data_IF_551771600920
#
_entry.id   IF_551771600920
#
_cell.length_a   1.000
_cell.length_b   1.000
_cell.length_c   1.000
_cell.angle_alpha   90.00
_cell.angle_beta   90.00
_cell.angle_gamma   90.00
#
_symmetry.space_group_name_H-M   'P 1'
#
loop_
_entity.id
_entity.type
_entity.pdbx_description
1 polymer ?
#
# COMPACT_ATOMS: atom_id res chain seq x y z
N UNK A 1 -8.04 16.48 -1.74
CA UNK A 1 -7.66 15.22 -2.04
C UNK A 1 -6.54 15.65 -1.84
N UNK A 2 -5.72 16.00 -0.56
CA UNK A 2 -4.55 17.16 -0.51
C UNK A 2 -3.62 16.35 -0.81
N UNK A 3 -3.22 14.43 -0.23
CA UNK A 3 -2.05 13.64 -0.60
C UNK A 3 -2.65 13.09 -1.59
N UNK A 4 -1.40 13.01 -2.98
CA UNK A 4 -1.10 12.30 -3.68
C UNK A 4 -0.36 12.01 -4.34
N UNK A 5 -0.60 10.17 -3.63
CA UNK A 5 0.31 9.38 -3.18
C UNK A 5 0.27 8.24 -3.70
N UNK A 6 1.65 7.20 -2.91
CA UNK A 6 1.84 5.97 -3.96
C UNK A 6 2.46 5.16 -2.96
N UNK A 7 1.73 3.76 -3.09
CA UNK A 7 2.20 2.95 -1.95
C UNK A 7 4.20 2.63 -2.09
N UNK A 8 5.00 2.48 -1.55
CA UNK A 8 6.56 2.29 -2.05
C UNK A 8 7.25 1.50 -1.02
N UNK A 9 7.36 -0.22 -1.71
CA UNK A 9 7.59 -1.70 -0.85
C UNK A 9 9.43 -1.20 -0.75
N UNK A 10 9.20 -1.17 0.38
CA UNK A 10 11.12 -1.76 0.91
C UNK A 10 11.65 -2.97 1.13
N UNK A 11 10.15 -3.90 1.30
CA UNK A 11 10.65 -5.21 1.67
C UNK A 11 10.07 -5.25 2.63
N UNK A 12 9.56 -6.45 2.50
CA UNK A 12 8.84 -7.49 3.55
C UNK A 12 8.71 -8.75 3.62
N UNK A 13 8.54 -9.69 4.20
CA UNK A 13 8.51 -11.12 4.58
C UNK A 13 6.96 -11.42 4.30
N UNK A 14 6.40 -11.94 3.78
CA UNK A 14 4.94 -12.33 3.39
C UNK A 14 4.96 -13.42 2.20
N UNK A 15 4.63 -14.32 2.74
CA UNK A 15 4.09 -15.44 1.73
C UNK A 15 5.70 -16.58 1.83
N UNK A 16 6.46 -16.64 3.06
CA UNK A 16 7.49 -17.12 2.96
C UNK A 16 8.69 -16.47 2.01
N UNK A 17 8.59 -15.53 1.34
CA UNK A 17 9.54 -14.73 0.42
C UNK A 17 9.74 -13.14 0.86
N UNK A 18 10.65 -12.52 0.67
CA UNK A 18 11.18 -11.04 0.91
C UNK A 18 10.50 -10.13 -0.98
N UNK A 19 9.38 -9.63 -0.30
CA UNK A 19 8.45 -8.71 -1.97
C UNK A 19 9.99 -8.01 -2.42
N UNK A 20 11.17 -7.58 -2.01
CA UNK A 20 11.91 -6.86 -2.52
C UNK A 20 12.99 -7.38 -2.11
N UNK A 21 13.81 -8.52 -2.72
CA UNK A 21 15.44 -9.08 -2.37
C UNK A 21 16.81 -8.28 -2.49
N UNK A 22 16.38 -7.09 -3.26
CA UNK A 22 17.68 -6.44 -3.73
C UNK A 22 17.22 -5.17 -3.46
N UNK A 23 18.38 -4.29 -2.69
CA UNK A 23 17.51 -3.03 -2.25
C UNK A 23 18.90 -2.31 -2.09
N UNK A 24 19.26 -1.46 -3.46
CA UNK A 24 20.04 -0.56 -3.69
C UNK A 24 19.58 0.86 -3.33
N UNK A 25 19.97 1.87 -2.18
CA UNK A 25 19.85 2.85 -2.17
C UNK A 25 19.81 4.16 -3.37
N UNK A 26 20.61 3.92 -4.48
CA UNK A 26 20.70 4.57 -5.73
C UNK A 26 19.69 4.64 -6.30
N UNK A 27 18.85 2.72 -6.67
CA UNK A 27 17.66 2.92 -7.51
C UNK A 27 16.83 3.29 -6.52
N UNK A 28 16.60 3.22 -5.26
CA UNK A 28 15.31 3.80 -4.14
C UNK A 28 15.14 5.63 -4.64
N UNK A 29 16.42 6.19 -4.26
CA UNK A 29 16.50 7.77 -4.91
C UNK A 29 15.99 8.09 -6.08
N UNK A 30 16.01 7.51 -7.37
CA UNK A 30 15.88 6.99 -8.33
C UNK A 30 14.39 7.15 -8.47
N UNK A 31 14.47 6.14 -8.01
CA UNK A 31 12.50 5.37 -8.55
C UNK A 31 11.59 6.83 -7.69
N UNK A 32 12.06 7.04 -5.96
CA UNK A 32 11.07 8.40 -5.53
C UNK A 32 11.42 9.83 -6.36
N UNK A 33 12.55 9.88 -7.42
CA UNK A 33 12.37 11.10 -8.29
C UNK A 33 11.23 10.90 -9.07
N UNK A 34 11.36 9.86 -9.68
CA UNK A 34 10.22 9.18 -10.75
C UNK A 34 9.05 9.70 -9.90
N UNK A 35 8.31 9.58 -9.19
CA UNK A 35 7.41 9.19 -8.20
C UNK A 35 7.11 10.85 -7.85
N UNK A 36 7.90 11.65 -7.79
CA UNK A 36 7.62 13.07 -7.34
C UNK A 36 7.78 13.63 -8.85
N UNK A 37 8.68 13.25 -9.48
CA UNK A 37 8.84 14.54 -11.07
C UNK A 37 7.42 13.91 -12.22
N UNK A 38 7.74 12.50 -11.97
CA UNK A 38 7.08 11.87 -13.44
C UNK A 38 5.50 11.35 -12.98
N UNK A 39 5.32 10.83 -11.72
CA UNK A 39 4.23 10.32 -11.28
C UNK A 39 3.21 11.99 -10.54
N UNK A 40 4.07 12.79 -10.27
CA UNK A 40 3.08 14.09 -9.85
C UNK A 40 2.89 13.99 -8.38
N UNK A 41 3.60 12.98 -7.66
CA UNK A 41 2.55 12.60 -6.31
C UNK A 41 3.58 14.16 -5.42
N UNK A 42 2.64 14.24 -4.64
CA UNK A 42 3.59 14.74 -3.12
C UNK A 42 3.24 14.42 -1.82
N UNK A 43 2.94 12.99 -1.75
CA UNK A 43 2.99 11.94 -0.51
C UNK A 43 3.29 10.58 -1.01
N UNK A 44 4.28 10.08 -0.38
CA UNK A 44 4.49 8.60 -0.28
C UNK A 44 4.64 8.03 0.85
N UNK A 45 3.84 6.60 0.76
CA UNK A 45 4.08 5.36 1.93
C UNK A 45 5.18 4.86 1.78
N UNK A 46 6.06 4.90 2.90
CA UNK A 46 7.17 3.95 2.53
C UNK A 46 6.82 3.21 3.71
N UNK A 47 7.34 1.55 3.04
CA UNK A 47 6.65 0.49 3.87
C UNK A 47 7.18 -0.66 3.92
N UNK A 48 7.58 -1.45 4.62
CA UNK A 48 9.02 -2.57 5.25
C UNK A 48 8.37 -3.24 6.07
N UNK A 49 9.58 -3.91 6.55
CA UNK A 49 9.91 -4.77 7.55
C UNK A 49 11.09 -3.87 8.73
N UNK A 50 12.11 -3.63 7.47
CA UNK A 50 13.29 -3.60 7.85
C UNK A 50 13.36 -2.06 8.15
N UNK A 51 13.58 -1.49 9.48
CA UNK A 51 13.52 -0.05 9.33
C UNK A 51 14.66 0.90 9.11
N UNK A 52 15.84 0.10 8.93
CA UNK A 52 16.51 0.86 7.99
C UNK A 52 16.80 1.41 6.85
N UNK A 53 15.76 -0.08 5.89
CA UNK A 53 15.39 0.22 4.53
C UNK A 53 14.49 1.31 4.21
N UNK A 54 13.24 1.00 5.22
CA UNK A 54 12.37 2.19 5.53
C UNK A 54 12.81 3.53 5.95
N UNK A 55 14.01 4.20 6.68
CA UNK A 55 14.64 5.07 6.88
C UNK A 55 15.46 5.60 6.11
N UNK A 56 16.36 4.91 5.12
CA UNK A 56 16.40 5.12 3.35
C UNK A 56 15.87 5.69 2.63
N UNK A 57 14.52 5.31 2.09
CA UNK A 57 13.65 5.86 1.74
C UNK A 57 13.24 6.23 1.79
N UNK A 58 12.77 7.04 3.80
CA UNK A 58 12.00 8.27 3.45
C UNK A 58 13.07 9.38 3.64
N UNK A 59 14.26 9.12 3.71
CA UNK A 59 14.96 10.49 3.96
C UNK A 59 15.49 11.02 2.24
N UNK A 60 15.42 10.20 1.47
CA UNK A 60 15.25 10.32 -0.14
C UNK A 60 13.63 10.67 -0.09
N UNK A 61 12.67 10.44 0.40
CA UNK A 61 11.58 10.82 0.02
C UNK A 61 11.36 12.23 0.32
N UNK A 62 12.22 12.66 1.47
CA UNK A 62 11.60 14.05 2.26
C UNK A 62 12.77 15.14 1.71
N UNK A 63 14.03 14.40 0.87
CA UNK A 63 14.88 15.09 -0.26
C UNK A 63 14.25 15.33 -1.13
N UNK A 64 13.25 14.41 -1.55
CA UNK A 64 12.32 14.76 -3.13
C UNK A 64 11.14 15.74 -2.61
N UNK A 65 10.83 16.17 -1.62
CA UNK A 65 9.77 17.65 -1.29
C UNK A 65 8.42 16.74 -1.14
N UNK A 66 8.32 14.97 -0.85
CA UNK A 66 7.46 14.64 -0.93
C UNK A 66 6.67 14.61 0.80
N UNK A 67 5.53 14.40 1.18
CA UNK A 67 4.92 14.18 2.68
C UNK A 67 5.71 12.75 3.40
N UNK A 68 5.89 12.57 3.93
CA UNK A 68 6.51 10.86 3.98
C UNK A 68 5.30 10.17 5.00
N UNK A 69 4.24 9.44 4.56
CA UNK A 69 4.08 7.83 5.63
C UNK A 69 4.94 7.46 5.76
N UNK A 70 5.62 7.15 6.99
CA UNK A 70 6.53 6.06 7.85
C UNK A 70 5.50 4.90 8.24
N UNK A 71 5.69 3.90 7.28
CA UNK A 71 4.85 2.59 7.56
C UNK A 71 5.68 1.61 8.21
N UNK A 72 5.94 0.90 9.14
CA UNK A 72 6.48 -0.27 9.91
C UNK A 72 5.31 -1.20 9.18
N UNK A 73 5.98 -2.12 9.03
CA UNK A 73 5.34 -3.88 8.14
C UNK A 73 5.88 -4.79 9.40
N UNK A 74 5.49 -5.23 10.31
CA UNK A 74 6.15 -6.21 11.36
C UNK A 74 5.36 -7.39 11.01
N UNK A 75 4.95 -7.97 9.90
CA UNK A 75 4.69 -9.35 9.83
C UNK A 75 4.95 -10.49 10.14
N UNK A 76 4.00 -11.31 10.81
CA UNK A 76 4.66 -12.79 11.28
C UNK A 76 5.10 -12.18 13.11
N UNK A 77 5.08 -10.71 13.60
CA UNK A 77 5.59 -10.70 15.02
C UNK A 77 4.24 -10.73 15.49
N UNK A 78 4.82 -10.90 17.09
CA UNK A 78 3.67 -11.03 18.25
C UNK A 78 3.84 -9.60 18.78
N UNK A 79 2.15 -9.51 19.38
CA UNK A 79 2.04 -8.28 20.41
C UNK A 79 3.94 -7.57 21.05
N UNK A 80 4.37 -8.50 21.88
CA UNK A 80 5.44 -8.25 22.06
C UNK A 80 6.91 -8.18 21.81
N UNK A 81 7.28 -8.60 20.43
CA UNK A 81 8.03 -8.38 19.33
C UNK A 81 7.78 -6.61 18.73
N UNK A 82 6.53 -6.57 18.38
CA UNK A 82 5.97 -5.51 17.92
C UNK A 82 6.09 -3.73 18.53
N UNK A 83 5.61 -4.39 19.63
CA UNK A 83 5.54 -2.93 20.86
C UNK A 83 7.02 -2.01 20.23
N UNK A 84 8.18 -2.88 21.05
CA UNK A 84 9.42 -1.71 21.18
C UNK A 84 10.05 -1.41 19.30
N UNK A 85 9.81 -2.75 18.52
CA UNK A 85 9.43 -2.38 16.87
C UNK A 85 8.67 -0.96 16.41
N UNK A 86 7.63 -1.03 16.73
CA UNK A 86 7.03 0.41 16.57
C UNK A 86 7.55 1.45 17.43
N UNK A 87 8.26 1.47 18.47
CA UNK A 87 8.95 2.45 19.11
C UNK A 87 9.99 3.17 18.82
N UNK A 88 10.91 2.23 18.26
CA UNK A 88 12.24 2.07 17.35
C UNK A 88 11.44 3.11 15.61
N UNK A 89 10.64 2.69 15.34
CA UNK A 89 10.33 3.18 14.13
C UNK A 89 9.57 4.76 14.11
N UNK A 90 9.33 5.48 15.64
CA UNK A 90 8.61 6.01 15.70
C UNK A 90 9.85 7.21 15.87
N UNK A 91 10.64 6.97 17.09
CA UNK A 91 11.73 7.55 17.36
C UNK A 91 12.74 7.96 15.63
N UNK A 92 12.54 7.69 14.85
CA UNK A 92 13.18 7.23 13.46
C UNK A 92 12.77 8.46 12.56
N UNK A 93 11.11 8.44 12.72
CA UNK A 93 10.24 8.94 11.96
C UNK A 93 10.18 10.47 12.80
N UNK A 94 10.15 10.69 13.68
CA UNK A 94 10.92 11.93 14.56
C UNK A 94 11.98 12.75 14.42
N UNK A 95 13.34 11.71 14.12
CA UNK A 95 14.36 12.48 13.56
C UNK A 95 14.51 13.21 12.46
N UNK A 96 13.55 12.18 11.55
CA UNK A 96 13.15 13.11 10.12
C UNK A 96 12.32 13.99 10.12
N UNK A 97 11.09 14.09 11.03
CA UNK A 97 10.52 15.45 11.04
C UNK A 97 11.71 16.42 11.77
N UNK A 98 11.82 16.36 12.76
CA UNK A 98 12.64 17.59 13.23
C UNK A 98 14.22 17.61 12.11
N UNK A 99 14.11 17.18 11.36
CA UNK A 99 15.27 17.85 9.92
C UNK A 99 14.61 18.40 8.95
N UNK A 100 13.14 18.71 9.77
CA UNK A 100 12.23 19.87 8.78
C UNK A 100 11.17 18.65 7.59
N UNK A 101 11.45 17.62 7.59
CA UNK A 101 10.47 17.07 7.11
C UNK A 101 8.76 16.86 7.71
N UNK A 102 7.88 16.93 6.65
CA UNK A 102 6.69 16.63 6.85
C UNK A 102 6.49 14.83 7.08
N UNK A 103 6.19 14.49 8.11
CA UNK A 103 6.16 12.77 8.71
C UNK A 103 4.83 12.96 9.29
N UNK A 104 4.11 11.31 8.41
CA UNK A 104 2.92 11.00 9.47
C UNK A 104 3.57 9.51 9.77
N UNK A 105 3.25 8.86 10.98
CA UNK A 105 3.43 7.66 11.35
C UNK A 105 2.15 6.78 11.29
N UNK A 106 1.99 5.58 10.31
CA UNK A 106 1.22 4.36 10.26
C UNK A 106 1.89 3.48 11.17
N UNK A 107 0.97 3.39 12.16
CA UNK A 107 1.50 2.16 13.44
C UNK A 107 1.01 0.80 13.03
N UNK A 108 1.27 0.60 11.64
CA UNK A 108 0.80 -0.90 11.07
C UNK A 108 0.22 -1.30 10.20
N UNK A 109 -0.40 -2.02 9.51
CA UNK A 109 -1.37 -2.74 8.55
C UNK A 109 -1.86 -3.85 8.65
N UNK A 110 -2.68 -4.01 8.29
CA UNK A 110 -4.00 -5.01 8.45
C UNK A 110 -3.45 -6.32 9.43
N UNK A 111 -3.14 -5.60 11.24
CA UNK A 111 -2.19 -6.38 12.16
C UNK A 111 -3.61 -7.73 12.37
N UNK A 112 -4.54 -7.67 12.06
CA UNK A 112 -5.20 -8.86 12.25
C UNK A 112 -5.15 -10.06 11.22
N UNK A 113 -4.27 -9.80 9.98
CA UNK A 113 -4.14 -10.79 9.13
C UNK A 113 -2.58 -11.29 9.20
N UNK A 114 -2.25 -10.25 9.31
CA UNK A 114 -0.22 -9.85 9.55
C UNK A 114 0.19 -10.53 10.94
N UNK A 115 0.12 -10.07 11.75
CA UNK A 115 0.53 -10.28 13.10
C UNK A 115 -0.20 -11.72 13.29
N UNK A 116 1.05 -12.33 13.96
CA UNK A 116 0.58 -13.64 15.24
C UNK A 116 -0.64 -13.12 16.47
N UNK A 117 -1.04 -14.28 16.44
CA UNK A 117 -2.26 -14.47 17.41
C UNK A 117 -3.80 -13.83 16.92
N UNK A 118 -3.82 -13.43 16.01
CA UNK A 118 -5.35 -12.80 16.23
C UNK A 118 -6.40 -13.58 15.30
N UNK A 119 -5.42 -14.49 14.20
CA UNK A 119 -6.36 -15.27 13.47
C UNK A 119 -5.14 -16.63 13.69
N UNK A 120 -5.79 -18.03 13.04
CA UNK A 120 -5.22 -18.94 13.53
C UNK A 120 -4.26 -19.13 12.56
N UNK A 121 -3.00 -19.54 12.93
CA UNK A 121 -1.53 -20.06 12.45
C UNK A 121 -0.76 -18.76 11.84
N UNK A 122 0.66 -19.37 12.67
CA UNK A 122 1.65 -18.64 12.25
C UNK A 122 2.18 -17.70 11.09
N UNK A 123 1.83 -17.87 10.21
CA UNK A 123 2.25 -17.53 8.97
C UNK A 123 0.94 -17.10 8.25
N UNK A 124 1.23 -15.75 7.22
CA UNK A 124 0.24 -15.09 6.42
C UNK A 124 -0.92 -16.26 5.59
N UNK A 125 0.26 -16.91 5.03
CA UNK A 125 -0.60 -18.22 4.09
C UNK A 125 -0.95 -19.36 4.99
N UNK A 126 -0.75 -19.44 6.18
CA UNK A 126 -1.48 -20.19 6.95
C UNK A 126 -2.87 -19.59 7.44
N UNK A 127 -3.05 -18.07 7.44
CA UNK A 127 -4.02 -17.59 8.28
C UNK A 127 -5.49 -16.96 7.03
N UNK A 128 -4.63 -16.54 5.82
CA UNK A 128 -5.31 -16.25 4.73
C UNK A 128 -6.99 -17.46 4.27
N UNK A 129 -6.54 -18.65 4.27
CA UNK A 129 -7.67 -20.01 4.14
C UNK A 129 -8.92 -19.71 5.11
N UNK A 130 -8.35 -19.80 6.46
CA UNK A 130 -9.42 -19.11 7.56
C UNK A 130 -10.42 -18.44 7.05
N UNK A 131 -10.36 -17.48 5.91
CA UNK A 131 -11.20 -16.58 6.01
C UNK A 131 -11.92 -16.87 4.83
N UNK A 132 -11.64 -18.12 4.61
CA UNK A 132 -12.86 -18.91 3.14
C UNK A 132 -13.36 -20.39 3.77
N UNK A 133 -12.53 -20.40 4.82
CA UNK A 133 -13.29 -21.77 5.76
C UNK A 133 -14.50 -21.57 6.57
N UNK A 134 -14.86 -22.92 6.91
CA UNK A 134 -16.15 -23.28 7.71
C UNK A 134 -15.64 -22.52 8.78
N UNK A 135 -14.49 -22.34 9.47
CA UNK A 135 -14.36 -21.86 10.93
C UNK A 135 -14.08 -19.98 11.13
N UNK A 136 -14.53 -19.16 9.77
CA UNK A 136 -14.46 -18.20 9.81
C UNK A 136 -14.95 -17.58 10.78
N UNK A 137 -16.56 -17.71 11.09
CA UNK A 137 -17.00 -16.71 12.40
C UNK A 137 -16.32 -16.95 13.55
N UNK A 138 -16.15 -17.89 13.96
CA UNK A 138 -15.59 -18.24 15.48
C UNK A 138 -14.08 -17.76 15.31
N UNK A 139 -13.28 -17.92 14.34
CA UNK A 139 -12.01 -17.30 14.14
C UNK A 139 -11.82 -15.48 14.12
N UNK A 140 -13.31 -14.83 13.60
CA UNK A 140 -13.52 -13.29 13.71
C UNK A 140 -13.82 -12.86 14.97
N UNK A 141 -14.60 -14.19 16.20
CA UNK A 141 -14.65 -13.90 17.57
C UNK A 141 -13.27 -12.80 18.19
N UNK A 142 -13.66 -11.54 18.30
CA UNK A 142 -13.03 -10.84 18.99
C UNK A 142 -11.49 -10.29 18.52
N UNK A 143 -11.72 -10.11 17.38
CA UNK A 143 -10.43 -9.62 17.17
C UNK A 143 -10.56 -7.87 17.21
N UNK A 144 -11.46 -7.25 16.78
CA UNK A 144 -11.86 -5.99 16.94
C UNK A 144 -11.04 -5.46 18.25
N UNK A 145 -12.00 -6.27 19.46
CA UNK A 145 -11.24 -5.62 20.79
C UNK A 145 -9.91 -6.13 21.04
N UNK A 146 -9.37 -7.32 20.80
CA UNK A 146 -8.19 -7.40 20.56
C UNK A 146 -7.17 -6.58 20.18
N UNK A 147 -7.12 -5.98 18.68
CA UNK A 147 -6.44 -5.06 17.83
C UNK A 147 -6.84 -4.07 18.52
N UNK A 148 -7.67 -3.58 19.00
CA UNK A 148 -7.99 -2.24 19.22
C UNK A 148 -7.23 -2.07 20.54
N UNK A 149 -7.22 -3.06 21.52
CA UNK A 149 -6.13 -3.10 23.03
C UNK A 149 -5.19 -2.61 22.74
N UNK A 150 -4.16 -3.38 21.71
CA UNK A 150 -3.27 -3.77 21.39
C UNK A 150 -2.66 -2.39 20.74
N UNK A 151 -3.36 -1.59 19.96
CA UNK A 151 -3.16 -0.37 18.94
C UNK A 151 -3.67 0.67 19.86
N UNK A 152 -3.98 0.86 21.27
CA UNK A 152 -3.99 1.82 22.37
C UNK A 152 -2.38 1.71 23.01
N UNK A 153 -1.82 0.39 23.17
CA UNK A 153 -0.42 0.29 23.56
C UNK A 153 -0.01 0.75 22.54
N UNK A 154 0.37 0.44 21.26
CA UNK A 154 1.04 0.97 20.69
C UNK A 154 1.10 2.62 20.45
N UNK A 155 -0.46 3.37 21.00
CA UNK A 155 0.09 4.61 20.24
C UNK A 155 0.52 5.35 21.86
N UNK A 156 0.26 4.51 23.09
CA UNK A 156 0.48 5.16 24.35
C UNK A 156 2.13 5.01 24.43
N UNK A 157 3.06 4.21 23.62
CA UNK A 157 3.98 3.77 23.32
C UNK A 157 5.21 4.66 22.11
N UNK A 158 4.45 5.40 21.41
CA UNK A 158 5.05 6.41 20.12
C UNK A 158 4.57 7.80 20.71
N UNK A 159 3.48 7.93 21.21
CA UNK A 159 3.22 9.63 21.24
C UNK A 159 4.36 10.14 21.89
N UNK A 160 4.83 9.81 23.13
CA UNK A 160 5.66 10.55 24.12
C UNK A 160 7.25 10.47 22.88
N UNK A 161 7.92 9.39 21.72
CA UNK A 161 8.69 9.72 21.27
C UNK A 161 8.71 10.45 19.49
N UNK A 162 7.23 10.70 19.08
CA UNK A 162 6.75 11.38 17.64
C UNK A 162 5.83 12.07 18.23
N UNK A 163 6.12 13.43 17.53
CA UNK A 163 5.33 14.52 18.12
C UNK A 163 4.20 14.73 16.77
N UNK A 164 4.59 13.71 15.87
CA UNK A 164 3.47 14.73 14.26
C UNK A 164 2.46 13.32 14.16
N UNK A 165 1.47 13.27 13.21
CA UNK A 165 0.25 13.15 13.11
C UNK A 165 0.54 11.17 13.32
N UNK A 166 -0.15 10.84 13.92
CA UNK A 166 -0.86 9.43 13.84
C UNK A 166 -1.36 8.46 13.17
N UNK A 167 -1.34 7.21 12.67
CA UNK A 167 -2.36 6.42 11.90
C UNK A 167 -2.06 5.21 12.13
N UNK A 168 -3.64 4.62 11.28
CA UNK A 168 -3.09 2.99 11.25
C UNK A 168 -3.84 2.67 9.71
N UNK A 169 -3.43 1.63 9.20
CA UNK A 169 -3.69 1.08 7.70
C UNK A 169 -4.56 -0.41 8.01
N UNK A 170 -5.72 0.28 8.01
CA UNK A 170 -6.84 -0.93 8.36
C UNK A 170 -7.65 -1.70 7.77
N UNK A 171 -7.60 -2.84 7.62
CA UNK A 171 -8.85 -3.79 6.94
C UNK A 171 -10.38 -3.48 7.48
N UNK A 172 -11.32 -4.06 6.81
CA UNK A 172 -12.54 -3.96 7.70
C UNK A 172 -12.69 -4.79 8.86
N UNK A 173 -11.75 -6.19 9.43
CA UNK A 173 -11.75 -7.22 10.26
C UNK A 173 -11.46 -6.24 11.48
N UNK A 174 -10.41 -5.29 11.32
CA UNK A 174 -9.71 -4.53 12.71
C UNK A 174 -10.79 -3.74 13.60
N UNK A 175 -11.84 -3.47 12.77
CA UNK A 175 -12.84 -2.88 13.61
C UNK A 175 -12.26 -1.61 14.71
N UNK A 176 -11.50 -0.87 13.60
CA UNK A 176 -10.72 0.07 14.51
C UNK A 176 -11.16 1.38 15.53
N UNK A 177 -10.81 1.30 16.80
CA UNK A 177 -11.58 2.50 17.41
C UNK A 177 -10.35 3.52 16.51
N UNK A 178 -10.66 4.80 16.28
CA UNK A 178 -9.76 5.41 15.50
C UNK A 178 -9.93 7.05 16.85
N UNK A 179 -10.23 6.66 18.15
CA UNK A 179 -10.20 7.96 18.69
C UNK A 179 -8.63 8.10 19.65
N UNK A 180 -7.45 6.72 19.19
CA UNK A 180 -6.33 7.61 19.51
C UNK A 180 -5.35 7.81 18.38
N UNK A 181 -5.89 7.68 17.46
CA UNK A 181 -5.55 8.34 16.13
C UNK A 181 -5.81 9.91 15.79
N UNK A 182 -4.70 10.09 14.69
CA UNK A 182 -5.30 11.75 13.97
C UNK A 182 -5.77 11.34 13.13
N UNK A 183 -5.78 10.35 12.09
CA UNK A 183 -6.53 9.99 10.93
C UNK A 183 -6.80 8.45 10.72
N UNK A 184 -8.11 8.57 10.26
CA UNK A 184 -8.75 6.98 9.68
C UNK A 184 -8.10 6.71 8.65
N UNK A 185 -7.37 5.72 8.53
CA UNK A 185 -6.31 5.20 7.35
C UNK A 185 -7.07 3.77 7.21
N UNK A 186 -7.12 3.42 5.95
CA UNK A 186 -8.25 2.73 5.46
C UNK A 186 -7.62 1.95 4.27
N UNK A 187 -6.87 0.28 3.95
CA UNK A 187 -7.24 -0.17 2.83
C UNK A 187 -8.45 -0.56 2.34
N UNK A 188 -8.35 0.15 1.61
CA UNK A 188 -10.09 0.61 0.82
C UNK A 188 -9.87 0.17 -1.01
N UNK A 189 -9.71 -1.28 -0.72
CA UNK A 189 -9.90 -1.79 -1.98
C UNK A 189 -11.93 -2.05 -2.23
N UNK A 190 -12.31 -1.98 -3.00
CA UNK A 190 -13.70 -2.00 -3.86
C UNK A 190 -13.67 -3.72 -4.79
N UNK A 191 -14.04 -4.35 -4.52
CA UNK A 191 -14.56 -5.37 -5.11
C UNK A 191 -16.17 -5.67 -5.34
N UNK A 192 -16.02 -7.33 -5.70
CA UNK A 192 -17.34 -7.67 -5.82
C UNK A 192 -18.64 -7.73 -4.67
N UNK A 193 -17.71 -7.81 -3.23
CA UNK A 193 -18.65 -8.24 -2.19
C UNK A 193 -19.16 -6.48 -1.94
N UNK A 194 -18.50 -5.68 -1.91
CA UNK A 194 -18.94 -4.46 -1.49
C UNK A 194 -18.89 -3.50 -3.21
N UNK A 195 -19.10 -3.93 -3.74
CA UNK A 195 -19.11 -2.85 -4.88
C UNK A 195 -20.57 -1.84 -5.00
N UNK A 196 -21.55 -2.75 -4.74
CA UNK A 196 -23.40 -1.64 -4.53
C UNK A 196 -23.14 -0.94 -3.24
N UNK A 197 -22.04 -0.93 -1.70
CA UNK A 197 -22.35 -0.28 -0.74
C UNK A 197 -21.02 0.70 -0.80
N UNK A 198 -19.97 0.48 -1.55
CA UNK A 198 -18.82 0.75 -1.33
C UNK A 198 -18.22 1.93 -0.70
N UNK A 199 -18.88 3.25 -1.70
CA UNK A 199 -18.83 4.20 -1.59
C UNK A 199 -19.69 5.14 -0.30
N UNK A 200 -21.12 4.77 0.29
CA UNK A 200 -21.90 4.40 1.40
C UNK A 200 -20.68 3.95 2.81
N UNK A 201 -19.83 3.16 2.29
CA UNK A 201 -19.20 2.29 3.73
C UNK A 201 -18.13 3.72 3.49
N UNK A 202 -17.18 4.12 2.50
CA UNK A 202 -16.03 4.75 2.75
C UNK A 202 -16.59 6.18 3.49
N UNK A 203 -18.12 6.70 2.73
CA UNK A 203 -19.23 7.84 3.31
C UNK A 203 -18.98 7.47 4.98
N UNK A 204 -19.45 6.46 5.65
CA UNK A 204 -19.16 6.47 7.35
C UNK A 204 -18.34 6.79 8.01
N UNK A 205 -16.99 6.36 7.73
CA UNK A 205 -15.39 6.74 7.92
C UNK A 205 -15.62 8.05 8.12
N UNK A 206 -16.12 8.86 7.96
CA UNK A 206 -16.12 10.40 8.00
C UNK A 206 -16.47 10.84 9.00
N UNK A 207 -17.31 10.03 10.11
CA UNK A 207 -17.89 10.32 11.08
C UNK A 207 -17.43 9.66 12.47
N UNK A 208 -16.08 9.44 12.10
CA UNK A 208 -15.19 10.34 13.10
C UNK A 208 -14.74 11.38 13.10
N UNK A 209 -14.58 12.48 12.75
CA UNK A 209 -14.64 13.77 12.68
C UNK A 209 -13.49 14.00 12.15
N UNK A 210 -12.62 13.09 11.62
CA UNK A 210 -11.19 13.00 11.39
C UNK A 210 -10.68 12.77 9.55
N UNK A 211 -9.80 13.82 9.00
CA UNK A 211 -9.31 13.20 8.22
C UNK A 211 -9.59 11.72 7.43
N UNK A 212 -9.84 11.41 6.24
CA UNK A 212 -9.55 10.36 6.35
C UNK A 212 -8.63 10.13 4.92
N UNK A 213 -7.97 8.63 5.31
CA UNK A 213 -6.87 8.44 3.98
C UNK A 213 -7.05 7.02 3.68
N UNK A 214 -6.99 6.54 2.28
CA UNK A 214 -6.91 5.61 1.52
C UNK A 214 -5.54 5.17 1.56
N UNK A 215 -5.53 4.39 2.40
CA UNK A 215 -3.68 4.20 2.68
C UNK A 215 -3.13 2.40 1.83
N UNK A 216 -3.83 2.32 1.19
CA UNK A 216 -3.68 1.15 -0.27
C UNK A 216 -5.16 1.18 -1.14
N UNK A 217 -4.96 1.19 -1.95
CA UNK A 217 -5.81 1.01 -3.19
C UNK A 217 -5.39 0.37 -4.39
N UNK A 218 -5.52 -0.42 -5.01
CA UNK A 218 -5.29 -0.86 -6.48
C UNK A 218 -6.05 -2.23 -6.97
N UNK A 219 -5.53 -2.42 -8.08
CA UNK A 219 -5.81 -3.44 -8.83
C UNK A 219 -4.44 -4.18 -9.57
N UNK A 220 -4.88 -5.73 -10.02
CA UNK A 220 -4.24 -6.41 -10.66
C UNK A 220 -4.04 -6.09 -12.34
N UNK A 221 -3.16 -6.97 -12.81
CA UNK A 221 -2.96 -6.65 -14.48
C UNK A 221 -3.31 -7.74 -14.82
N UNK A 222 -4.64 -8.12 -14.76
CA UNK A 222 -5.51 -9.25 -15.45
C UNK A 222 -6.87 -8.80 -15.94
N UNK A 223 -7.86 -9.09 -17.13
CA UNK A 223 -8.59 -8.93 -17.23
C UNK A 223 -10.11 -9.31 -16.13
N UNK A 224 -10.54 -8.35 -15.70
CA UNK A 224 -11.68 -8.50 -14.80
C UNK A 224 -10.92 -8.42 -13.47
N UNK A 225 -9.85 -8.18 -13.37
CA UNK A 225 -9.42 -8.27 -11.70
C UNK A 225 -10.03 -7.09 -10.71
N UNK A 226 -10.35 -5.83 -11.33
CA UNK A 226 -11.32 -5.02 -10.20
C UNK A 226 -12.41 -5.69 -9.09
N UNK A 227 -12.73 -6.61 -9.87
CA UNK A 227 -14.08 -8.06 -8.97
C UNK A 227 -13.37 -8.43 -7.74
N UNK A 228 -12.26 -8.24 -7.80
CA UNK A 228 -11.53 -9.24 -6.86
C UNK A 228 -11.05 -8.06 -5.86
N UNK A 229 -10.76 -6.92 -5.68
CA UNK A 229 -10.27 -6.08 -4.97
C UNK A 229 -8.98 -6.43 -4.66
N UNK A 230 -8.54 -5.96 -3.25
CA UNK A 230 -7.69 -6.67 -2.67
C UNK A 230 -7.13 -8.24 -2.66
N UNK A 231 -8.00 -9.24 -2.70
CA UNK A 231 -7.80 -10.49 -3.45
C UNK A 231 -7.33 -10.82 -4.77
N UNK A 232 -6.95 -10.05 -5.79
CA UNK A 232 -6.86 -10.39 -6.82
C UNK A 232 -5.82 -11.10 -7.06
N UNK A 233 -4.23 -10.73 -5.77
CA UNK A 233 -3.36 -11.44 -6.75
C UNK A 233 -3.60 -13.09 -5.82
N UNK A 234 -4.12 -13.35 -5.16
CA UNK A 234 -4.82 -14.36 -4.37
C UNK A 234 -5.44 -15.30 -5.10
N UNK A 235 -6.55 -15.01 -5.89
CA UNK A 235 -7.37 -15.52 -6.74
C UNK A 235 -6.86 -15.66 -8.30
N UNK A 236 -5.63 -15.29 -8.27
CA UNK A 236 -4.98 -15.43 -9.83
C UNK A 236 -3.85 -16.72 -9.96
N UNK A 237 -3.91 -17.24 -8.64
CA UNK A 237 -3.24 -18.11 -8.32
C UNK A 237 -4.28 -19.98 -8.30
N UNK A 238 -3.58 -20.62 -8.48
CA UNK A 238 -4.16 -21.99 -8.59
C UNK A 238 -4.13 -22.56 -7.17
N UNK A 239 -4.29 -23.56 -6.39
CA UNK A 239 -4.76 -23.51 -5.29
C UNK A 239 -3.38 -23.83 -4.50
N UNK A 240 -2.21 -24.24 -5.45
CA UNK A 240 -0.74 -24.46 -4.85
C UNK A 240 -0.36 -22.90 -4.22
N UNK A 241 -1.09 -21.90 -4.68
CA UNK A 241 -0.46 -20.79 -4.17
C UNK A 241 0.91 -20.12 -5.20
N UNK A 242 1.14 -20.41 -5.87
CA UNK A 242 2.40 -20.50 -6.80
C UNK A 242 2.08 -20.53 -8.28
N UNK A 243 1.41 -21.00 -8.92
CA UNK A 243 1.24 -21.52 -10.24
C UNK A 243 -0.20 -20.64 -10.46
N UNK A 244 0.36 -19.20 -11.60
CA UNK A 244 -0.45 -18.53 -12.29
C UNK A 244 -1.76 -19.57 -12.78
N UNK A 245 -3.10 -19.32 -12.46
CA UNK A 245 -3.83 -19.90 -13.32
C UNK A 245 -3.78 -19.95 -14.65
N UNK A 246 -3.79 -20.82 -16.06
CA UNK A 246 -3.73 -21.00 -17.01
C UNK A 246 -4.63 -20.08 -18.39
N UNK A 247 -5.43 -19.55 -17.63
CA UNK A 247 -7.21 -18.72 -18.02
C UNK A 247 -7.16 -17.74 -18.10
N UNK A 248 -6.07 -16.83 -16.83
CA UNK A 248 -5.90 -15.13 -17.26
C UNK A 248 -5.55 -14.58 -18.46
N UNK A 249 -5.54 -13.53 -18.39
CA UNK A 249 -5.97 -12.93 -19.81
C UNK A 249 -5.41 -11.27 -19.48
N UNK A 250 -4.24 -11.17 -19.64
CA UNK A 250 -3.17 -9.61 -19.11
C UNK A 250 -3.98 -8.66 -19.78
N UNK A 251 -3.76 -7.77 -18.95
CA UNK A 251 -5.14 -6.25 -19.31
C UNK A 251 -4.56 -5.49 -18.03
N UNK A 252 -3.56 -4.34 -18.81
CA UNK A 252 -3.10 -3.23 -18.31
C UNK A 252 -4.11 -2.43 -18.14
N UNK A 253 -4.97 -2.15 -19.38
CA UNK A 253 -5.82 -1.21 -19.09
C UNK A 253 -7.18 -1.51 -18.09
N UNK A 254 -6.91 -2.87 -17.58
CA UNK A 254 -8.40 -3.07 -16.07
C UNK A 254 -8.03 -2.23 -14.85
N UNK A 255 -6.40 -2.05 -14.67
CA UNK A 255 -5.86 -0.95 -13.90
C UNK A 255 -6.20 0.17 -14.21
N UNK A 256 -6.06 1.01 -15.04
CA UNK A 256 -6.98 2.35 -15.77
C UNK A 256 -8.10 2.22 -15.27
N UNK A 257 -9.46 1.21 -15.70
CA UNK A 257 -10.38 1.85 -15.46
C UNK A 257 -10.68 1.28 -13.83
N UNK A 258 -10.00 0.72 -12.76
CA UNK A 258 -10.18 0.72 -12.33
C UNK A 258 -9.86 1.86 -11.10
N UNK A 259 -9.11 2.63 -11.72
CA UNK A 259 -8.33 3.83 -11.19
C UNK A 259 -9.25 4.87 -11.71
N UNK A 260 -10.04 5.33 -12.68
CA UNK A 260 -11.10 5.48 -12.92
C UNK A 260 -12.45 5.67 -12.35
N UNK A 261 -12.78 4.78 -12.30
CA UNK A 261 -14.03 4.13 -11.18
C UNK A 261 -14.11 4.97 -9.85
N UNK A 262 -12.67 4.89 -9.17
CA UNK A 262 -12.47 5.48 -7.76
C UNK A 262 -11.69 6.37 -7.44
N UNK A 263 -11.20 7.15 -8.82
CA UNK A 263 -10.53 8.60 -8.08
C UNK A 263 -12.03 9.55 -8.14
N UNK A 264 -12.54 9.40 -8.76
CA UNK A 264 -14.23 10.21 -8.58
C UNK A 264 -15.02 10.65 -7.29
N UNK A 265 -14.93 8.67 -6.70
CA UNK A 265 -15.36 8.60 -5.35
C UNK A 265 -14.65 9.39 -4.46
N UNK A 266 -13.21 9.46 -4.17
CA UNK A 266 -12.35 9.75 -3.40
C UNK A 266 -12.64 11.16 -3.48
N UNK A 267 -12.64 11.79 -4.56
CA UNK A 267 -12.25 13.24 -4.49
C UNK A 267 -13.81 13.73 -4.25
N UNK A 268 -14.76 13.18 -4.35
CA UNK A 268 -15.82 13.78 -4.17
C UNK A 268 -16.09 13.32 -2.67
N UNK A 269 -16.42 12.49 -2.09
CA UNK A 269 -16.46 12.11 -0.71
C UNK A 269 -15.90 13.17 0.00
N UNK A 270 -14.50 13.20 -0.43
CA UNK A 270 -13.94 14.49 0.43
C UNK A 270 -12.36 13.95 0.81
N UNK A 271 -11.94 12.25 0.76
CA UNK A 271 -10.46 11.73 1.24
C UNK A 271 -9.33 12.75 0.82
N UNK A 272 -8.85 12.93 2.15
CA UNK A 272 -7.26 13.60 2.04
C UNK A 272 -6.79 13.24 1.68
N UNK A 273 -6.13 12.02 1.53
CA UNK A 273 -4.91 11.73 1.05
C UNK A 273 -5.47 9.87 0.26
N UNK A 274 -4.75 9.27 -0.77
CA UNK A 274 -4.77 8.33 -1.24
C UNK A 274 -3.59 7.84 -1.68
N UNK A 275 -3.29 6.47 -1.51
CA UNK A 275 -2.30 5.68 -1.61
C UNK A 275 -2.50 4.62 -2.68
N UNK A 276 -1.74 5.07 -4.26
CA UNK A 276 -2.05 3.96 -5.03
C UNK A 276 -1.34 2.87 -4.69
N UNK A 277 -1.68 1.70 -4.48
CA UNK A 277 -1.41 0.28 -4.09
C UNK A 277 -0.86 -0.31 -6.00
N UNK A 278 0.41 -0.54 -6.43
CA UNK A 278 1.67 -0.15 -5.76
C UNK A 278 2.68 0.28 -6.99
N UNK A 279 3.68 1.31 -6.58
CA UNK A 279 4.85 1.63 -7.06
C UNK A 279 5.57 0.47 -8.22
N UNK A 280 5.73 -0.65 -7.26
CA UNK A 280 6.88 -1.84 -8.04
C UNK A 280 6.36 -2.64 -7.31
N UNK A 281 6.49 -4.30 -7.79
CA UNK A 281 6.62 -5.32 -7.00
C UNK A 281 8.08 -6.50 -7.47
N UNK A 282 8.63 -6.66 -6.22
CA UNK A 282 10.16 -6.73 -6.72
C UNK A 282 10.04 -8.64 -6.94
N UNK A 283 8.45 -9.36 -7.46
CA UNK A 283 8.92 -10.74 -6.88
C UNK A 283 7.55 -10.89 -8.45
N UNK A 284 7.36 -9.98 -9.08
CA UNK A 284 6.57 -10.08 -10.43
C UNK A 284 6.93 -9.65 -11.77
N UNK A 285 8.19 -10.86 -12.24
CA UNK A 285 8.86 -10.25 -13.01
C UNK A 285 7.91 -10.28 -14.33
N UNK A 286 7.88 -9.38 -15.54
CA UNK A 286 7.06 -9.61 -16.47
C UNK A 286 7.97 -10.54 -18.00
N UNK A 287 6.74 -11.28 -17.79
CA UNK A 287 7.35 -12.47 -19.12
C UNK A 287 7.00 -12.38 -20.52
N UNK A 288 6.51 -11.62 -21.49
CA UNK A 288 5.53 -11.39 -22.83
C UNK A 288 5.87 -12.93 -23.63
N UNK A 289 7.06 -13.28 -23.70
CA UNK A 289 6.91 -14.35 -24.69
C UNK A 289 7.66 -15.71 -24.43
N UNK A 290 7.52 -15.83 -22.62
CA UNK A 290 8.16 -17.39 -22.37
C UNK A 290 7.93 -17.75 -20.80
N UNK A 291 7.51 -18.17 -19.75
CA UNK A 291 7.65 -18.56 -18.36
C UNK A 291 5.91 -18.06 -17.60
N UNK A 292 5.47 -18.08 -16.87
CA UNK A 292 4.04 -17.33 -16.07
C UNK A 292 4.83 -15.72 -16.11
N UNK A 293 3.94 -15.48 -16.39
CA UNK A 293 3.72 -13.43 -16.24
C UNK A 293 3.44 -13.18 -15.05
N UNK A 294 3.82 -13.67 -14.08
CA UNK A 294 3.77 -13.07 -12.37
C UNK A 294 3.32 -11.54 -12.12
N UNK A 295 3.76 -10.81 -13.13
CA UNK A 295 3.43 -9.71 -13.64
C UNK A 295 1.84 -9.28 -13.62
N UNK A 296 0.95 -10.15 -13.80
CA UNK A 296 -0.81 -10.32 -14.06
C UNK A 296 -1.19 -10.63 -13.10
N UNK A 297 -0.05 -11.24 -11.65
CA UNK A 297 -1.08 -10.99 -10.85
C UNK A 297 -0.72 -10.15 -9.63
N UNK A 298 0.44 -9.09 -10.03
CA UNK A 298 0.71 -7.70 -9.37
C UNK A 298 -0.35 -6.38 -9.24
N UNK A 299 -0.34 -5.85 -8.59
CA UNK A 299 -1.05 -4.69 -8.18
C UNK A 299 0.24 -3.44 -8.73
N UNK A 300 1.25 -3.42 -8.75
CA UNK A 300 2.18 -2.62 -9.58
C UNK A 300 2.17 -1.79 -11.18
N UNK A 301 2.48 -0.62 -10.79
CA UNK A 301 1.97 0.20 -12.12
C UNK A 301 3.22 0.34 -12.69
N UNK A 302 4.12 -0.30 -12.46
CA UNK A 302 5.32 -0.48 -13.69
C UNK A 302 5.71 -2.19 -13.57
N UNK A 303 6.09 -2.60 -14.94
CA UNK A 303 6.37 -4.18 -15.02
C UNK A 303 8.07 -4.14 -14.85
N UNK A 304 8.43 -4.89 -13.88
CA UNK A 304 10.09 -5.70 -13.73
C UNK A 304 10.38 -6.15 -14.80
N UNK A 305 11.80 -5.98 -15.75
CA UNK A 305 11.96 -6.04 -16.84
C UNK A 305 13.38 -7.55 -16.43
N UNK A 306 12.64 -8.72 -16.99
CA UNK A 306 14.09 -9.47 -17.04
C UNK A 306 15.54 -9.68 -17.43
N UNK A 307 16.56 -10.06 -17.31
CA UNK A 307 17.54 -9.85 -18.08
C UNK A 307 18.03 -10.70 -19.29
N UNK A 308 17.23 -11.70 -19.35
CA UNK A 308 17.15 -12.59 -20.53
C UNK A 308 16.01 -11.96 -21.56
N UNK A 309 15.14 -11.42 -21.06
CA UNK A 309 14.25 -11.05 -21.89
C UNK A 309 13.66 -9.06 -21.87
N UNK A 310 14.39 -8.67 -21.56
CA UNK A 310 14.32 -7.35 -20.99
C UNK A 310 14.79 -6.37 -22.40
N UNK A 311 13.80 -5.82 -22.76
CA UNK A 311 13.97 -4.48 -23.29
C UNK A 311 15.47 -3.80 -23.35
N UNK A 312 15.97 -3.59 -24.21
CA UNK A 312 17.72 -2.65 -24.23
C UNK A 312 17.69 -1.41 -23.57
N UNK A 313 18.64 -1.60 -22.83
CA UNK A 313 18.35 -0.09 -21.93
C UNK A 313 18.13 1.60 -23.04
N UNK A 314 18.80 1.39 -23.95
CA UNK A 314 18.84 1.98 -24.61
C UNK A 314 17.11 2.43 -25.18
N UNK A 315 16.21 1.36 -25.18
CA UNK A 315 14.74 1.34 -25.72
C UNK A 315 13.54 1.55 -24.62
N UNK A 316 14.43 1.74 -23.66
CA UNK A 316 13.21 1.74 -21.99
C UNK A 316 12.89 3.56 -22.05
N UNK A 317 12.12 3.35 -21.17
CA UNK A 317 11.39 5.16 -20.26
C UNK A 317 12.43 5.53 -19.83
N UNK A 318 12.96 4.41 -18.68
CA UNK A 318 14.35 4.81 -17.98
C UNK A 318 15.52 3.79 -18.38
N UNK A 319 16.20 4.57 -19.09
CA UNK A 319 17.50 3.64 -19.48
C UNK A 319 18.35 2.87 -18.23
N UNK A 320 18.36 3.54 -17.01
CA UNK A 320 19.29 3.22 -16.23
C UNK A 320 17.92 2.16 -14.98
N UNK A 321 17.10 1.96 -15.55
CA UNK A 321 15.91 1.79 -14.38
C UNK A 321 15.52 -0.02 -15.14
N UNK A 322 15.09 -1.15 -14.17
CA UNK A 322 15.01 -2.26 -14.50
C UNK A 322 13.56 -2.54 -14.57
N UNK A 323 12.51 -1.37 -14.86
CA UNK A 323 11.29 -1.59 -15.05
C UNK A 323 10.71 -0.47 -16.35
N UNK A 324 9.89 -1.00 -17.15
CA UNK A 324 9.14 -0.21 -17.69
C UNK A 324 7.47 0.53 -16.82
N UNK A 325 6.96 1.46 -17.34
CA UNK A 325 6.04 2.03 -16.90
C UNK A 325 4.54 0.94 -17.70
N UNK A 326 3.65 0.82 -16.82
CA UNK A 326 2.37 0.35 -17.65
C UNK A 326 1.50 1.60 -17.67
N UNK A 327 0.12 1.33 -18.26
CA UNK A 327 -0.58 2.33 -18.46
C UNK A 327 -1.70 2.65 -17.52
N UNK A 328 -1.04 2.10 -16.27
CA UNK A 328 -1.82 2.51 -14.78
C UNK A 328 -0.66 3.71 -14.23
N UNK A 329 0.65 3.68 -14.69
CA UNK A 329 1.96 5.02 -14.00
C UNK A 329 1.31 6.13 -14.96
N UNK A 330 0.74 5.96 -16.49
CA UNK A 330 0.11 6.87 -17.09
C UNK A 330 -0.78 7.87 -16.78
N UNK A 331 -2.01 6.69 -16.13
CA UNK A 331 -3.22 7.43 -15.83
C UNK A 331 -3.20 7.95 -14.35
N UNK A 332 -1.85 7.39 -13.60
CA UNK A 332 -2.49 8.09 -12.28
C UNK A 332 -1.44 9.29 -12.50
N UNK A 333 -0.38 9.58 -13.18
CA UNK A 333 0.01 10.71 -13.55
C UNK A 333 -0.88 11.94 -14.15
N UNK A 334 -1.61 11.11 -15.01
CA UNK A 334 -2.31 12.17 -15.87
C UNK A 334 -3.81 12.90 -14.62
N UNK A 335 -3.80 11.63 -13.63
CA UNK A 335 -5.15 12.35 -12.70
C UNK A 335 -4.43 13.10 -11.35
N UNK A 336 -2.94 13.30 -11.23
CA UNK A 336 -2.42 13.80 -10.22
C UNK A 336 -1.88 15.38 -11.06
N UNK A 337 -1.65 15.04 -12.07
CA UNK A 337 -1.57 16.72 -12.99
C UNK A 337 -2.54 17.36 -12.67
N UNK A 338 -3.66 16.58 -12.94
CA UNK A 338 -5.05 17.23 -13.21
C UNK A 338 -5.47 17.63 -11.50
N UNK A 339 -5.39 17.27 -10.78
CA UNK A 339 -5.50 17.95 -9.42
C UNK A 339 -4.40 18.60 -9.18
N UNK A 340 -3.35 18.87 -9.44
CA UNK A 340 -2.22 19.87 -9.42
C UNK A 340 -2.50 21.20 -9.59
N UNK A 341 -3.59 20.92 -10.99
CA UNK A 341 -3.87 22.02 -11.92
C UNK A 341 -4.94 22.81 -10.65
N UNK A 342 -6.02 22.09 -10.69
CA UNK A 342 -7.64 22.49 -10.05
C UNK A 342 -6.79 23.14 -8.96
N UNK A 343 -6.05 22.73 -7.75
CA UNK A 343 -5.47 23.23 -6.52
C UNK A 343 -4.70 24.50 -6.90
N UNK A 344 -3.71 24.59 -7.84
CA UNK A 344 -3.22 25.90 -8.23
C UNK A 344 -4.61 27.29 -8.93
N UNK A 345 -5.79 27.03 -8.94
CA UNK A 345 -6.36 27.44 -10.09
C UNK A 345 -6.65 29.02 -8.53
N UNK A 346 -6.94 29.81 -8.42
CA UNK A 346 -7.45 30.81 -7.91
C UNK A 346 -9.23 30.98 -7.70
N UNK A 347 -9.74 30.60 -6.78
CA UNK A 347 -11.33 30.43 -6.50
C UNK A 347 -12.02 31.33 -7.08
N UNK A 348 -12.60 31.19 -8.33
CA UNK A 348 -12.82 32.40 -8.56
C UNK A 348 -14.27 32.77 -8.10
N UNK A 349 -14.31 33.88 -7.79
CA UNK A 349 -15.21 34.67 -6.94
C UNK A 349 -16.75 34.89 -7.34
#
# INVERSE_FOLDING_TARGET
MRGRGIHYDTGMHVLGKHSRPSFDPRVVEREIRVISEDLHCNAIRVIGDDPDRIDVAARCAAAAGLQVWYSPFPCEMTDEQMLPYFADCAERAERLRLDGADVILVTGCELSLFARGYLPGDTFAARIPVLAGPDRESALQGIPDRVNAFLGEVVDAVRPVFGGPVTYASNPLDGVDWSPFDIVGLDAFRGLRNAATYRDDLRREFAHGKPVAVLEVGCCTFRGAGDYGGAGWYVAMEPDGVTLKSDLVRDEGEQVRYMDDLMPVFEEEGVDAVFWFSFTDGRATHRPDGGPDLDMASYSIVKLLDEDHGIPASSRSYPDMRWEPKEAFHALAGHYKTLAASSAAPAAK
#
